data_IF_595194173019
#
_entry.id   IF_595194173019
#
_cell.length_a   1.000
_cell.length_b   1.000
_cell.length_c   1.000
_cell.angle_alpha   90.00
_cell.angle_beta   90.00
_cell.angle_gamma   90.00
#
_symmetry.space_group_name_H-M   'P 1'
#
loop_
_entity.id
_entity.type
_entity.pdbx_description
1 polymer ?
#
# COMPACT_ATOMS: atom_id res chain seq x y z
N UNK A 1 -10.30 23.42 26.99
CA UNK A 1 -8.97 22.97 27.15
C UNK A 1 -9.13 21.24 25.95
N UNK A 2 -8.93 21.96 25.11
CA UNK A 2 -8.97 20.85 24.29
C UNK A 2 -8.05 19.47 24.34
N UNK A 3 -8.79 18.27 24.81
CA UNK A 3 -8.04 17.22 25.02
C UNK A 3 -8.04 16.66 23.68
N UNK A 4 -6.69 16.69 22.72
CA UNK A 4 -6.30 16.41 21.27
C UNK A 4 -6.06 15.26 21.70
N UNK A 5 -6.96 14.22 21.44
CA UNK A 5 -6.69 12.69 21.44
C UNK A 5 -5.52 12.31 21.13
N UNK A 6 -4.28 11.29 21.30
CA UNK A 6 -3.17 11.12 21.29
C UNK A 6 -3.55 10.45 19.38
N UNK A 7 -3.11 10.55 18.56
CA UNK A 7 -2.75 10.47 17.01
C UNK A 7 -2.36 8.72 17.22
N UNK A 8 -2.91 7.43 16.24
CA UNK A 8 -2.70 6.77 16.24
C UNK A 8 -0.98 6.36 16.04
N UNK A 9 -0.52 5.08 16.70
CA UNK A 9 0.80 4.71 16.62
C UNK A 9 1.06 4.52 14.21
N UNK A 10 2.06 5.40 14.04
CA UNK A 10 2.16 5.21 12.69
C UNK A 10 3.33 4.07 12.85
N UNK A 11 2.80 2.49 11.83
CA UNK A 11 3.73 1.72 12.01
C UNK A 11 4.68 1.90 10.32
N UNK A 12 6.07 2.04 10.71
CA UNK A 12 6.77 2.39 9.28
C UNK A 12 8.19 1.39 9.55
N UNK A 13 8.42 0.55 8.51
CA UNK A 13 9.75 -0.10 8.25
C UNK A 13 10.24 -0.13 7.01
N UNK A 14 11.14 -0.74 6.61
CA UNK A 14 12.20 -0.31 5.29
C UNK A 14 11.70 -1.67 5.01
N UNK A 15 11.31 -2.16 3.61
CA UNK A 15 11.53 -3.52 2.93
C UNK A 15 12.49 -3.62 1.57
N UNK A 16 12.78 -4.69 1.85
CA UNK A 16 14.01 -5.39 0.43
C UNK A 16 12.77 -6.14 -0.46
N UNK A 17 13.37 -5.66 -1.72
CA UNK A 17 12.37 -6.92 -2.45
C UNK A 17 11.57 -7.96 -2.25
N UNK A 18 12.76 -9.13 -1.53
CA UNK A 18 12.17 -10.02 -0.95
C UNK A 18 11.50 -10.07 0.15
N UNK A 19 11.41 -9.46 1.06
CA UNK A 19 10.30 -9.11 1.83
C UNK A 19 8.75 -8.43 1.32
N UNK A 20 9.18 -7.24 0.36
CA UNK A 20 8.04 -7.11 -0.18
C UNK A 20 7.36 -7.94 -1.11
N UNK A 21 8.12 -8.69 -1.91
CA UNK A 21 7.20 -10.38 -2.19
C UNK A 21 6.40 -10.57 -0.87
N UNK A 22 7.40 -11.14 0.18
CA UNK A 22 6.64 -11.96 1.22
C UNK A 22 5.41 -11.25 1.72
N UNK A 23 5.59 -9.93 1.94
CA UNK A 23 3.96 -9.51 2.19
C UNK A 23 3.15 -9.29 1.19
N UNK A 24 3.13 -9.35 0.20
CA UNK A 24 2.36 -9.31 -0.91
C UNK A 24 1.98 -11.17 -0.84
N UNK A 25 2.37 -12.08 -0.80
CA UNK A 25 2.11 -13.48 -0.80
C UNK A 25 1.57 -13.46 0.89
N UNK A 26 1.33 -12.70 1.94
CA UNK A 26 1.03 -13.03 2.84
C UNK A 26 -0.60 -11.94 2.93
N UNK A 27 -0.30 -10.95 2.54
CA UNK A 27 -1.97 -10.24 2.28
C UNK A 27 -2.46 -10.94 1.46
N UNK A 28 -2.09 -11.97 0.68
CA UNK A 28 -2.87 -12.76 -0.43
C UNK A 28 -3.25 -14.00 0.96
N UNK A 29 -2.47 -14.54 1.68
CA UNK A 29 -2.93 -15.77 1.91
C UNK A 29 -3.76 -15.50 3.52
N UNK A 30 -3.73 -14.40 4.14
CA UNK A 30 -3.84 -14.19 5.23
C UNK A 30 -5.05 -12.50 5.63
N UNK A 31 -5.25 -11.98 4.83
CA UNK A 31 -6.25 -11.33 4.89
C UNK A 31 -7.26 -11.12 3.55
N UNK A 32 -8.57 -10.64 4.28
CA UNK A 32 -9.51 -10.41 2.74
C UNK A 32 -9.23 -8.95 2.43
N UNK A 33 -8.70 -8.75 1.28
CA UNK A 33 -7.81 -8.20 0.34
C UNK A 33 -9.66 -6.94 0.01
N UNK A 34 -9.41 -5.86 0.45
CA UNK A 34 -10.65 -5.12 -0.07
C UNK A 34 -10.42 -4.09 -1.23
N UNK A 35 -9.06 -3.41 -1.10
CA UNK A 35 -9.08 -2.35 -2.13
C UNK A 35 -7.69 -2.65 -2.30
N UNK A 36 -6.70 -2.14 -3.91
CA UNK A 36 -5.67 -1.89 -4.21
C UNK A 36 -6.13 -1.08 -4.74
N UNK A 37 -5.10 0.46 -4.28
CA UNK A 37 -5.22 1.40 -4.99
C UNK A 37 -3.78 2.46 -5.01
N UNK A 38 -3.72 2.60 -6.75
CA UNK A 38 -2.83 2.91 -7.02
C UNK A 38 -2.50 4.70 -6.86
N UNK A 39 -1.33 4.95 -6.44
CA UNK A 39 -1.12 6.20 -6.48
C UNK A 39 -0.38 6.87 -7.67
N UNK A 40 -0.48 7.41 -8.91
CA UNK A 40 -0.18 7.45 -9.78
C UNK A 40 0.71 9.03 -9.13
N UNK A 41 1.85 9.77 -9.80
CA UNK A 41 2.59 11.09 -10.37
C UNK A 41 1.46 12.03 -10.68
N UNK A 42 1.81 13.15 -10.82
CA UNK A 42 1.12 14.42 -11.31
C UNK A 42 1.05 14.46 -12.88
N UNK A 43 0.51 13.40 -13.30
CA UNK A 43 0.48 13.39 -14.70
C UNK A 43 -1.55 13.18 -15.10
N UNK A 44 -1.63 13.71 -16.10
CA UNK A 44 -2.64 13.67 -16.75
C UNK A 44 -3.25 12.58 -16.91
N UNK A 45 -5.30 13.59 -16.08
CA UNK A 45 -5.85 12.01 -16.07
C UNK A 45 -5.96 10.94 -14.80
N UNK A 46 -6.08 11.08 -13.92
CA UNK A 46 -6.35 9.75 -13.71
C UNK A 46 -7.37 9.19 -13.66
N UNK A 47 -7.85 7.82 -14.08
CA UNK A 47 -9.04 7.35 -14.73
C UNK A 47 -9.77 7.05 -12.93
N UNK A 48 -11.04 7.37 -13.13
CA UNK A 48 -11.91 7.29 -12.29
C UNK A 48 -11.55 5.71 -11.05
N UNK A 49 -10.71 5.97 -10.12
CA UNK A 49 -10.28 4.96 -9.04
C UNK A 49 -9.78 3.46 -9.83
N UNK A 50 -9.22 2.96 -10.50
CA UNK A 50 -9.16 1.66 -10.86
C UNK A 50 -8.85 0.88 -9.88
N UNK A 51 -9.79 0.14 -8.90
CA UNK A 51 -8.62 -0.92 -8.21
C UNK A 51 -8.55 -1.51 -9.16
N UNK A 52 -7.22 -1.72 -8.87
CA UNK A 52 -6.74 -3.26 -9.53
C UNK A 52 -6.31 -4.08 -8.83
N UNK A 53 -5.60 -5.69 -9.29
CA UNK A 53 -5.47 -6.78 -8.77
C UNK A 53 -4.44 -6.54 -8.04
N UNK A 54 -3.76 -7.01 -6.57
CA UNK A 54 -2.77 -7.46 -6.07
C UNK A 54 -1.47 -7.74 -6.61
N UNK A 55 -1.54 -8.50 -7.77
CA UNK A 55 -0.38 -8.68 -8.66
C UNK A 55 -0.33 -7.22 -9.51
N UNK A 56 -0.97 -7.25 -10.30
CA UNK A 56 -1.14 -5.64 -11.08
C UNK A 56 -0.33 -4.23 -10.34
N UNK A 57 -1.04 -4.80 -8.48
CA UNK A 57 -0.53 -3.30 -7.68
C UNK A 57 1.19 -4.02 -7.34
N UNK A 58 1.90 -5.09 -7.34
CA UNK A 58 2.91 -5.46 -7.37
C UNK A 58 3.97 -5.11 -8.37
N UNK A 59 3.55 -5.47 -9.74
CA UNK A 59 4.29 -5.14 -10.71
C UNK A 59 4.16 -3.56 -11.07
N UNK A 60 3.10 -2.59 -10.52
CA UNK A 60 3.16 -1.33 -10.97
C UNK A 60 4.66 -1.15 -9.96
N UNK A 61 4.68 -1.48 -8.23
CA UNK A 61 5.27 -0.99 -7.72
C UNK A 61 7.15 -1.27 -8.01
N UNK A 62 7.55 -2.48 -8.55
CA UNK A 62 8.77 -3.15 -9.05
C UNK A 62 9.14 -2.08 -10.24
N UNK A 63 8.24 -1.97 -11.32
CA UNK A 63 8.46 -0.92 -12.39
C UNK A 63 8.49 0.13 -12.52
N UNK A 64 8.26 0.90 -11.28
CA UNK A 64 8.33 2.20 -10.68
C UNK A 64 7.14 3.00 -11.63
N UNK A 65 5.82 2.68 -11.93
CA UNK A 65 4.70 3.08 -12.67
C UNK A 65 3.85 3.68 -11.86
N UNK A 66 4.02 3.45 -10.52
CA UNK A 66 3.39 4.24 -9.53
C UNK A 66 3.93 4.91 -8.60
N UNK A 67 3.58 5.90 -8.22
CA UNK A 67 4.55 6.08 -6.66
C UNK A 67 4.24 5.88 -5.22
N UNK A 68 3.06 5.69 -5.31
CA UNK A 68 3.19 4.39 -4.12
C UNK A 68 1.98 3.54 -4.53
N UNK A 69 0.97 2.20 -3.43
CA UNK A 69 0.17 1.77 -3.96
C UNK A 69 -0.48 1.69 -2.08
N UNK A 70 -1.37 1.85 -1.99
CA UNK A 70 -2.44 1.68 -1.24
C UNK A 70 -3.25 0.22 -0.78
N UNK A 71 -2.96 -0.73 -0.04
CA UNK A 71 -3.64 -1.59 0.66
C UNK A 71 -4.76 -1.33 1.55
N UNK A 72 -6.12 -1.80 1.55
CA UNK A 72 -7.05 -1.77 2.50
C UNK A 72 -7.55 -3.52 2.35
N UNK A 73 -7.25 -3.76 3.50
CA UNK A 73 -7.44 -5.59 3.92
C UNK A 73 -7.86 -5.88 5.33
N UNK A 74 -8.80 -6.35 5.90
CA UNK A 74 -8.97 -6.71 6.86
C UNK A 74 -7.92 -8.18 7.55
N UNK A 75 -6.95 -8.02 8.62
CA UNK A 75 -6.77 -8.86 9.27
C UNK A 75 -7.22 -8.98 10.66
N UNK A 76 -7.04 -9.83 11.10
CA UNK A 76 -7.77 -10.66 12.42
C UNK A 76 -9.14 -9.68 12.68
N UNK A 77 -10.13 -9.40 12.20
CA UNK A 77 -10.95 -8.62 12.70
C UNK A 77 -11.28 -7.18 11.91
N UNK A 78 -9.75 -6.47 12.17
CA UNK A 78 -9.15 -5.17 12.24
C UNK A 78 -9.18 -4.94 10.54
N UNK A 79 -9.75 -3.20 10.29
CA UNK A 79 -9.48 -3.20 8.45
C UNK A 79 -7.45 -2.12 8.58
N UNK A 80 -7.20 -2.64 8.06
CA UNK A 80 -5.47 -1.53 7.90
C UNK A 80 -6.02 -1.06 6.63
N UNK A 81 -5.01 0.11 6.53
CA UNK A 81 -5.12 0.82 5.61
C UNK A 81 -3.39 1.02 5.26
N UNK A 82 -2.23 0.53 4.21
CA UNK A 82 -1.24 0.15 4.36
C UNK A 82 -0.73 1.05 3.34
N UNK A 83 0.33 1.80 3.07
CA UNK A 83 0.92 2.72 2.13
C UNK A 83 2.13 2.18 1.95
N UNK A 84 2.50 1.63 0.67
CA UNK A 84 3.35 1.03 -0.11
C UNK A 84 4.44 2.33 -0.74
N UNK A 85 5.81 2.37 -0.48
CA UNK A 85 6.33 3.59 -1.64
C UNK A 85 7.46 3.22 -1.73
N UNK A 86 8.26 3.25 -3.49
CA UNK A 86 9.53 3.04 -2.73
C UNK A 86 10.33 3.89 -1.94
N UNK A 87 11.67 3.75 -1.43
CA UNK A 87 12.33 4.06 -0.98
C UNK A 87 12.89 5.42 -1.42
N UNK A 88 13.32 6.53 -0.97
CA UNK A 88 13.28 8.31 -1.85
C UNK A 88 14.96 7.93 -2.20
N UNK A 89 15.43 6.87 -1.94
CA UNK A 89 16.83 6.67 -2.27
C UNK A 89 16.92 4.97 -3.02
N UNK A 90 15.92 4.27 -3.25
CA UNK A 90 16.22 3.31 -4.60
C UNK A 90 16.80 3.72 -5.55
N UNK A 91 17.76 3.05 -5.67
CA UNK A 91 18.13 3.06 -7.19
C UNK A 91 17.76 2.10 -7.94
#
# INVERSE_FOLDING_TARGET
>A
MSDSAPLPDLHQSELDEATLIQLFADVRALTELMEVIPKYAASTYVPEIATITLDEGLSSLLENKVRALQLRYRHNGTIWWDTLMPMPHGT
#
